data_IF_541154213750
#
_entry.id   IF_541154213750
#
_cell.length_a   1.000
_cell.length_b   1.000
_cell.length_c   1.000
_cell.angle_alpha   90.00
_cell.angle_beta   90.00
_cell.angle_gamma   90.00
#
_symmetry.space_group_name_H-M   'P 1'
#
loop_
_entity.id
_entity.type
_entity.pdbx_description
1 polymer ?
#
# COMPACT_ATOMS: atom_id res chain seq x y z
N UNK A 1 -26.18 68.87 11.12
CA UNK A 1 -26.91 67.75 12.27
C UNK A 1 -26.42 66.57 10.82
N UNK A 2 -25.47 66.03 11.46
CA UNK A 2 -24.61 64.72 10.79
C UNK A 2 -25.61 63.14 10.60
N UNK A 3 -25.86 63.27 9.13
CA UNK A 3 -26.40 61.68 8.72
C UNK A 3 -25.74 60.67 8.96
N UNK A 4 -25.48 59.70 10.35
CA UNK A 4 -24.72 58.33 9.75
C UNK A 4 -25.84 57.02 9.16
N UNK A 5 -25.45 56.89 8.10
CA UNK A 5 -25.90 55.69 7.41
C UNK A 5 -25.44 54.45 7.94
N UNK A 6 -26.50 53.40 8.20
CA UNK A 6 -26.85 52.11 8.68
C UNK A 6 -26.42 51.41 8.02
N UNK A 7 -25.20 50.67 7.48
CA UNK A 7 -25.05 49.49 6.40
C UNK A 7 -25.42 47.98 7.59
N UNK A 8 -27.02 47.67 6.77
CA UNK A 8 -26.73 46.33 6.66
C UNK A 8 -25.88 44.89 6.43
N UNK A 9 -25.24 44.50 7.05
CA UNK A 9 -24.37 43.19 6.93
C UNK A 9 -25.34 42.05 7.20
N UNK A 10 -25.42 41.25 5.87
CA UNK A 10 -25.96 40.22 6.04
C UNK A 10 -24.96 39.09 6.22
N UNK A 11 -25.01 38.36 6.99
CA UNK A 11 -24.06 37.59 7.32
C UNK A 11 -24.67 35.86 6.90
N UNK A 12 -23.79 35.70 5.52
CA UNK A 12 -24.02 33.92 5.16
C UNK A 12 -23.29 33.42 5.49
N UNK A 13 -24.16 32.16 6.46
CA UNK A 13 -23.41 31.56 7.03
C UNK A 13 -23.00 30.18 6.19
N UNK A 14 -22.34 30.06 5.66
CA UNK A 14 -22.00 28.86 4.43
C UNK A 14 -21.48 27.49 5.71
N UNK A 15 -22.74 26.76 6.26
CA UNK A 15 -22.32 25.47 6.97
C UNK A 15 -21.82 24.44 5.32
N UNK A 16 -20.59 24.37 4.99
CA UNK A 16 -19.58 23.03 4.53
C UNK A 16 -19.26 22.38 5.16
N UNK A 17 -20.34 21.73 5.06
CA UNK A 17 -20.59 19.88 5.89
C UNK A 17 -19.30 19.46 5.33
N UNK A 18 -17.68 19.48 6.33
CA UNK A 18 -16.30 18.44 5.72
C UNK A 18 -17.20 16.91 5.76
N UNK A 19 -17.46 16.49 4.76
CA UNK A 19 -17.46 14.93 4.54
C UNK A 19 -16.18 14.66 4.74
N UNK A 20 -16.08 14.19 6.15
CA UNK A 20 -15.07 12.71 6.37
C UNK A 20 -14.56 11.88 5.70
N UNK A 21 -14.51 12.13 4.69
CA UNK A 21 -14.10 10.73 4.09
C UNK A 21 -12.99 9.84 4.74
N UNK A 22 -13.28 8.77 5.27
CA UNK A 22 -12.32 8.03 5.89
C UNK A 22 -11.48 7.81 5.39
N UNK A 23 -9.64 8.36 5.22
CA UNK A 23 -8.72 8.10 4.64
C UNK A 23 -8.52 6.74 4.59
N UNK A 24 -8.60 5.65 3.74
CA UNK A 24 -8.14 4.61 3.01
C UNK A 24 -6.48 4.43 3.63
N UNK A 25 -6.51 3.74 4.95
CA UNK A 25 -5.41 3.56 5.49
C UNK A 25 -4.07 3.19 4.73
N UNK A 26 -4.51 2.60 3.95
CA UNK A 26 -3.79 1.59 3.00
C UNK A 26 -2.87 2.75 1.97
N UNK A 27 -3.99 3.91 1.66
CA UNK A 27 -3.23 4.84 0.90
C UNK A 27 -2.10 5.75 1.23
N UNK A 28 -1.00 5.54 0.23
CA UNK A 28 0.09 6.21 0.40
C UNK A 28 1.60 5.98 0.40
N UNK A 29 2.64 6.45 0.85
CA UNK A 29 3.48 5.77 0.76
C UNK A 29 4.30 5.09 2.02
N UNK A 30 4.96 3.83 1.52
CA UNK A 30 5.49 3.17 3.10
C UNK A 30 6.79 2.87 2.26
N UNK A 31 7.69 3.39 3.74
CA UNK A 31 9.04 3.21 3.63
C UNK A 31 9.44 2.07 4.75
N UNK A 32 10.24 0.80 3.77
CA UNK A 32 11.07 -0.05 4.77
C UNK A 32 11.61 0.58 6.20
N UNK A 33 11.03 0.21 7.01
CA UNK A 33 11.71 0.88 8.49
C UNK A 33 12.92 -0.88 8.65
N UNK A 34 13.91 -0.80 8.01
CA UNK A 34 15.23 -1.20 8.04
C UNK A 34 15.48 -2.39 9.56
N UNK A 35 15.76 -1.20 10.79
CA UNK A 35 15.87 -1.68 12.10
C UNK A 35 14.60 -2.52 12.77
N UNK A 36 13.63 -2.00 12.40
CA UNK A 36 12.75 -3.10 13.05
C UNK A 36 12.05 -4.16 11.94
N UNK A 37 12.73 -4.22 10.62
CA UNK A 37 11.99 -5.24 10.28
C UNK A 37 13.10 -6.81 9.94
N UNK A 38 13.08 -8.10 9.59
CA UNK A 38 13.63 -8.95 9.64
C UNK A 38 14.00 -9.19 8.08
N UNK A 39 15.58 -9.41 8.15
CA UNK A 39 16.30 -9.60 6.97
C UNK A 39 16.40 -11.05 6.91
N UNK A 40 15.98 -11.09 5.68
CA UNK A 40 16.07 -12.35 5.15
C UNK A 40 17.56 -13.00 4.10
N UNK A 41 18.54 -13.30 5.22
CA UNK A 41 19.74 -13.38 4.03
C UNK A 41 19.68 -13.91 2.99
N UNK A 42 20.37 -13.18 1.82
CA UNK A 42 20.24 -14.00 0.69
C UNK A 42 19.13 -13.33 -0.41
N UNK A 43 17.81 -12.77 0.26
CA UNK A 43 17.07 -12.19 -0.45
C UNK A 43 16.76 -10.46 -0.67
N UNK A 44 16.11 -10.45 -1.44
CA UNK A 44 15.90 -8.27 -1.87
C UNK A 44 15.06 -8.25 -1.00
N UNK A 45 15.02 -6.56 -0.92
CA UNK A 45 13.99 -5.66 0.11
C UNK A 45 13.15 -5.13 -0.71
N UNK A 46 11.80 -4.90 -0.46
CA UNK A 46 10.97 -3.93 -0.65
C UNK A 46 11.18 -3.14 -0.08
N UNK A 47 11.63 -1.97 -0.34
CA UNK A 47 11.98 -1.00 0.15
C UNK A 47 11.15 0.22 0.19
N UNK A 48 10.37 0.56 -0.64
CA UNK A 48 9.16 1.81 -1.21
C UNK A 48 7.87 0.68 -1.60
N UNK A 49 6.87 0.95 -1.16
CA UNK A 49 5.41 0.89 -1.33
C UNK A 49 4.56 2.15 -1.37
N UNK A 50 4.18 2.78 -2.74
CA UNK A 50 2.96 3.59 -2.77
C UNK A 50 1.24 3.29 -3.61
N UNK A 51 0.93 3.44 -2.38
CA UNK A 51 -1.04 2.91 -2.89
C UNK A 51 -1.70 4.25 -3.79
N UNK A 52 -2.16 4.21 -4.43
CA UNK A 52 -2.53 5.21 -4.85
C UNK A 52 -3.85 5.54 -5.70
N UNK A 53 -5.20 5.71 -5.06
CA UNK A 53 -6.57 5.24 -6.09
C UNK A 53 -6.41 6.34 -7.40
N UNK A 54 -6.71 5.81 -8.85
CA UNK A 54 -7.05 6.02 -9.57
C UNK A 54 -8.62 5.38 -10.44
N UNK A 55 -9.30 6.10 -10.28
CA UNK A 55 -11.05 5.87 -11.29
C UNK A 55 -11.44 5.43 -10.84
N UNK A 56 -11.46 4.15 -9.74
CA UNK A 56 -12.10 2.98 -9.09
C UNK A 56 -11.44 1.77 -8.99
N UNK A 57 -10.02 2.17 -9.44
CA UNK A 57 -8.82 0.77 -9.53
C UNK A 57 -7.79 2.08 -8.24
N UNK A 58 -7.04 1.27 -7.68
CA UNK A 58 -5.75 1.38 -7.03
C UNK A 58 -4.56 0.58 -7.71
N UNK A 59 -3.40 1.82 -7.65
CA UNK A 59 -2.22 1.87 -8.39
C UNK A 59 -1.21 1.34 -7.07
N UNK A 60 -0.46 0.25 -7.53
CA UNK A 60 0.50 -0.32 -6.94
C UNK A 60 1.75 0.11 -7.41
N UNK A 61 2.80 0.54 -6.42
CA UNK A 61 4.15 1.01 -6.78
C UNK A 61 5.34 0.29 -6.36
N UNK A 62 6.16 -0.37 -6.80
CA UNK A 62 6.82 -1.31 -5.54
C UNK A 62 8.59 -0.84 -6.39
N UNK A 63 9.17 -0.43 -5.09
CA UNK A 63 10.55 0.39 -5.72
C UNK A 63 11.08 -0.59 -4.59
N UNK A 64 12.61 -1.58 -4.99
CA UNK A 64 13.43 -2.27 -4.24
C UNK A 64 14.74 -2.72 -5.03
N UNK A 65 15.14 -3.79 -3.79
CA UNK A 65 16.74 -3.96 -4.74
C UNK A 65 16.47 -6.12 -4.74
N UNK A 66 17.37 -6.11 -5.53
CA UNK A 66 17.27 -7.14 -5.24
C UNK A 66 18.43 -8.11 -4.30
N UNK A 67 18.32 -9.34 -4.66
CA UNK A 67 19.29 -9.45 -3.60
C UNK A 67 20.85 -9.72 -4.15
N UNK A 68 21.58 -9.04 -5.37
CA UNK A 68 22.36 -8.65 -5.07
C UNK A 68 22.73 -7.11 -5.01
N UNK A 69 21.34 -6.02 -4.72
CA UNK A 69 21.51 -4.82 -4.28
C UNK A 69 21.01 -4.27 -5.69
N UNK A 70 20.65 -5.03 -6.81
CA UNK A 70 20.23 -3.81 -8.01
C UNK A 70 18.76 -3.60 -7.84
N UNK A 71 18.76 -2.02 -8.27
CA UNK A 71 17.23 -1.42 -7.79
C UNK A 71 16.20 -2.26 -8.57
N UNK A 72 15.02 -2.24 -8.13
CA UNK A 72 14.18 -3.26 -8.66
C UNK A 72 12.42 -2.03 -9.00
N UNK A 73 11.86 -2.50 -9.75
CA UNK A 73 10.42 -1.26 -9.57
C UNK A 73 9.88 -2.65 -10.53
N UNK A 74 8.11 -2.67 -9.92
CA UNK A 74 6.96 -3.05 -10.30
C UNK A 74 6.12 -2.44 -10.55
N UNK A 75 4.51 -2.30 -11.23
CA UNK A 75 3.41 -1.61 -10.73
C UNK A 75 2.83 -2.64 -10.83
N UNK A 76 1.59 -1.88 -10.38
CA UNK A 76 0.18 -2.95 -10.07
C UNK A 76 -0.86 -2.28 -10.05
N UNK A 77 -2.15 -2.69 -11.32
CA UNK A 77 -3.23 -1.78 -11.26
C UNK A 77 -4.34 -2.30 -11.35
N UNK A 78 -5.36 -2.70 -10.10
CA UNK A 78 -6.82 -3.40 -10.15
C UNK A 78 -7.25 -2.84 -8.83
N UNK A 79 -8.42 -4.23 -8.49
CA UNK A 79 -9.04 -3.68 -7.49
C UNK A 79 -9.04 -4.50 -6.73
N UNK A 80 -9.04 -4.12 -5.39
CA UNK A 80 -9.01 -5.19 -4.08
C UNK A 80 -10.36 -5.71 -3.71
N UNK A 81 -10.50 -6.74 -4.65
CA UNK A 81 -11.05 -7.79 -4.42
C UNK A 81 -10.80 -8.82 -5.01
N UNK A 82 -9.89 -9.42 -4.42
CA UNK A 82 -9.08 -10.91 -4.56
C UNK A 82 -8.96 -11.84 -5.84
N UNK A 83 -9.67 -10.52 -7.11
CA UNK A 83 -8.95 -11.11 -8.60
C UNK A 83 -7.38 -10.49 -8.33
N UNK A 84 -7.48 -11.75 -10.02
CA UNK A 84 -5.64 -11.37 -10.41
C UNK A 84 -5.65 -10.16 -11.18
N UNK A 85 -4.94 -9.41 -11.01
CA UNK A 85 -4.06 -8.48 -12.37
C UNK A 85 -3.01 -8.62 -12.45
N UNK A 86 -2.24 -7.91 -13.41
CA UNK A 86 -1.09 -7.91 -13.97
C UNK A 86 -0.11 -7.52 -13.15
N UNK A 87 0.69 -7.38 -13.33
CA UNK A 87 1.90 -7.25 -12.85
C UNK A 87 3.20 -6.58 -13.69
N UNK A 88 3.44 -5.72 -14.09
CA UNK A 88 4.53 -4.92 -15.20
C UNK A 88 6.10 -4.73 -14.24
N UNK A 89 7.11 -4.74 -14.95
CA UNK A 89 8.12 -4.49 -14.21
C UNK A 89 8.77 -5.67 -13.48
N UNK A 90 8.23 -6.53 -12.68
CA UNK A 90 8.70 -7.97 -12.16
C UNK A 90 9.00 -9.01 -12.86
N UNK A 91 10.24 -9.43 -12.67
CA UNK A 91 10.37 -10.80 -13.78
C UNK A 91 10.13 -12.10 -13.37
N UNK A 92 9.98 -11.50 -11.82
CA UNK A 92 9.59 -13.04 -10.82
C UNK A 92 7.93 -13.41 -10.40
N UNK A 93 6.99 -12.25 -11.08
CA UNK A 93 5.63 -12.37 -10.91
C UNK A 93 4.87 -11.99 -12.33
N UNK A 94 4.09 -12.65 -12.78
CA UNK A 94 3.26 -11.98 -13.45
C UNK A 94 1.96 -11.34 -13.17
N UNK A 95 1.28 -11.84 -12.12
CA UNK A 95 -0.21 -10.98 -11.42
C UNK A 95 -0.13 -10.93 -9.84
N UNK A 96 -1.09 -10.01 -9.45
CA UNK A 96 -0.95 -10.05 -8.13
C UNK A 96 -2.68 -9.74 -7.81
N UNK A 97 -3.13 -10.34 -6.52
CA UNK A 97 -4.14 -9.75 -6.31
C UNK A 97 -4.24 -9.36 -4.86
N UNK A 98 -5.57 -8.59 -4.57
CA UNK A 98 -5.35 -7.86 -2.71
C UNK A 98 -7.47 -7.99 -2.36
N UNK A 99 -6.91 -8.89 -1.39
CA UNK A 99 -8.30 -8.63 -1.19
C UNK A 99 -8.48 -7.98 0.35
N UNK A 100 -9.62 -7.16 0.92
CA UNK A 100 -9.85 -6.45 1.96
C UNK A 100 -10.40 -7.18 3.18
N UNK A 101 -9.66 -6.96 4.19
CA UNK A 101 -10.37 -8.28 5.55
C UNK A 101 -10.53 -6.86 6.28
N UNK A 102 -10.39 -6.03 6.56
CA UNK A 102 -10.85 -4.92 6.92
C UNK A 102 -10.01 -3.81 6.90
N UNK A 103 -10.81 -2.65 7.90
CA UNK A 103 -10.24 -1.18 7.33
C UNK A 103 -8.46 -1.19 7.58
N UNK A 104 -8.09 -1.51 8.14
CA UNK A 104 -6.64 -2.16 8.55
C UNK A 104 -5.92 -3.43 8.06
N UNK A 105 -6.48 -3.95 7.41
CA UNK A 105 -5.67 -5.15 7.01
C UNK A 105 -6.57 -6.34 5.56
N UNK A 106 -5.37 -5.89 4.90
CA UNK A 106 -5.20 -7.06 3.55
C UNK A 106 -4.74 -8.08 3.43
N UNK A 107 -4.82 -8.67 2.09
CA UNK A 107 -4.20 -9.97 1.82
C UNK A 107 -3.54 -9.91 0.54
N UNK A 108 -2.48 -10.80 0.33
CA UNK A 108 -2.66 -10.43 -1.58
C UNK A 108 -1.86 -12.17 -1.38
N UNK A 109 -2.00 -12.52 -3.00
CA UNK A 109 -1.49 -13.27 -3.75
C UNK A 109 -0.69 -12.36 -4.72
N UNK A 110 0.68 -13.32 -4.76
CA UNK A 110 1.31 -13.24 -6.34
C UNK A 110 1.65 -14.48 -7.00
N UNK A 111 1.23 -14.30 -7.87
CA UNK A 111 1.34 -15.79 -9.04
C UNK A 111 2.58 -15.56 -10.19
N UNK A 112 3.81 -16.57 -10.28
CA UNK A 112 3.45 -17.18 -11.53
C UNK A 112 3.56 -18.21 -12.48
N UNK A 113 3.04 -17.78 -13.56
CA UNK A 113 2.78 -19.33 -14.20
C UNK A 113 1.56 -20.09 -14.06
N UNK A 114 0.91 -19.14 -13.54
CA UNK A 114 -1.05 -19.38 -12.75
C UNK A 114 -0.76 -19.76 -11.35
N UNK A 115 0.36 -19.90 -10.78
CA UNK A 115 0.43 -20.88 -9.67
C UNK A 115 1.03 -20.02 -8.54
N UNK A 116 0.13 -19.85 -6.98
CA UNK A 116 0.66 -18.76 -6.61
C UNK A 116 1.82 -19.33 -5.69
N UNK A 117 2.88 -17.99 -5.43
CA UNK A 117 4.06 -18.45 -5.39
C UNK A 117 4.32 -17.97 -3.77
N UNK A 118 3.87 -16.57 -3.58
CA UNK A 118 3.72 -16.00 -2.18
C UNK A 118 2.48 -15.63 -2.12
N UNK A 119 2.02 -15.62 -0.26
CA UNK A 119 0.93 -15.20 0.12
C UNK A 119 1.62 -14.38 0.76
N UNK A 120 0.46 -13.32 1.50
CA UNK A 120 1.36 -11.99 2.50
C UNK A 120 0.02 -11.30 2.59
N UNK A 121 0.11 -10.91 4.39
CA UNK A 121 -1.00 -9.91 5.04
C UNK A 121 -0.22 -9.05 5.56
N UNK A 122 -1.17 -7.82 5.25
CA UNK A 122 -0.48 -6.57 5.52
C UNK A 122 -1.54 -5.79 6.39
N UNK A 123 -0.94 -5.24 7.81
CA UNK A 123 -2.04 -4.95 8.96
C UNK A 123 -1.03 -3.08 9.12
N UNK A 124 -1.92 -2.47 9.09
CA UNK A 124 -1.97 -1.26 9.26
C UNK A 124 -1.54 -1.02 11.40
N UNK A 125 -1.11 -0.48 11.46
CA UNK A 125 -1.24 -0.16 12.85
C UNK A 125 -2.39 1.09 13.46
N UNK A 126 -2.97 1.13 14.24
CA UNK A 126 -3.74 1.79 15.12
C UNK A 126 -3.59 3.17 14.95
N UNK A 127 -2.60 3.98 15.13
CA UNK A 127 -1.88 5.03 14.90
C UNK A 127 -1.95 5.44 12.88
N UNK A 128 -1.79 4.57 12.12
CA UNK A 128 -2.13 4.81 10.81
C UNK A 128 -0.04 5.17 10.33
N UNK A 129 0.43 4.96 11.19
CA UNK A 129 2.22 6.07 11.14
C UNK A 129 2.76 4.44 10.25
N UNK A 130 2.37 3.01 10.60
CA UNK A 130 3.32 2.23 10.68
C UNK A 130 2.34 1.07 10.24
N UNK A 131 2.79 0.02 9.33
CA UNK A 131 2.30 -0.94 8.86
C UNK A 131 3.37 -2.59 8.83
N UNK A 132 2.68 -3.95 9.31
CA UNK A 132 3.68 -4.84 9.20
C UNK A 132 2.85 -5.54 7.96
N UNK A 133 4.17 -6.18 6.73
CA UNK A 133 3.99 -7.21 6.03
C UNK A 133 4.75 -8.50 6.62
N UNK A 134 3.43 -9.60 6.61
CA UNK A 134 4.16 -10.77 6.54
C UNK A 134 3.98 -11.52 5.29
N UNK A 135 4.52 -12.12 5.34
CA UNK A 135 4.40 -13.31 3.50
C UNK A 135 5.32 -15.00 4.49
N UNK A 136 4.74 -15.61 3.30
CA UNK A 136 4.77 -16.88 3.11
C UNK A 136 4.86 -17.07 1.92
N UNK A 137 5.73 -17.75 1.50
CA UNK A 137 6.05 -18.35 -0.11
C UNK A 137 6.95 -19.49 -0.13
N UNK A 138 7.37 -19.77 -1.17
CA UNK A 138 8.58 -20.89 -2.01
C UNK A 138 9.80 -19.97 -2.87
N UNK A 139 10.90 -20.28 -2.26
CA UNK A 139 11.82 -19.78 -2.83
C UNK A 139 12.15 -20.92 -4.39
N UNK A 140 12.98 -20.09 -5.11
CA UNK A 140 13.29 -20.62 -6.14
C UNK A 140 14.10 -22.45 -6.21
N UNK A 141 14.18 -22.39 -4.75
CA UNK A 141 14.94 -24.48 -4.87
C UNK A 141 13.59 -24.94 -3.92
N UNK A 142 12.58 -24.23 -3.98
CA UNK A 142 11.29 -25.24 -3.85
C UNK A 142 11.69 -25.13 -2.01
N UNK A 143 12.12 -24.48 -1.37
CA UNK A 143 12.36 -24.12 0.54
C UNK A 143 11.33 -23.11 0.67
N UNK A 144 10.66 -23.81 1.69
CA UNK A 144 9.73 -22.25 2.24
C UNK A 144 10.28 -21.40 3.20
N UNK A 145 9.47 -20.09 2.51
CA UNK A 145 10.24 -18.83 3.39
C UNK A 145 9.28 -17.79 3.77
N UNK A 146 9.85 -17.47 4.74
CA UNK A 146 8.76 -16.24 5.80
C UNK A 146 9.33 -15.07 6.01
N UNK A 147 8.95 -14.07 6.10
CA UNK A 147 9.07 -13.03 6.37
C UNK A 147 8.47 -12.02 7.08
N UNK A 148 8.92 -11.02 7.78
CA UNK A 148 8.21 -9.55 8.70
C UNK A 148 9.29 -8.94 8.42
N UNK A 149 8.33 -7.74 7.71
CA UNK A 149 8.88 -6.18 7.27
C UNK A 149 7.97 -5.24 8.09
N UNK A 150 8.51 -4.30 8.52
CA UNK A 150 7.65 -3.51 9.10
C UNK A 150 7.91 -1.98 8.03
N UNK A 151 6.94 -0.97 7.67
CA UNK A 151 7.50 -0.11 6.99
C UNK A 151 6.63 1.18 7.81
N UNK A 152 7.40 2.05 7.73
CA UNK A 152 6.58 3.36 8.12
C UNK A 152 5.79 3.99 6.82
N UNK A 153 5.13 4.98 7.41
CA UNK A 153 4.56 5.65 6.54
C UNK A 153 5.15 7.31 6.56
N UNK A 154 5.23 7.81 4.85
CA UNK A 154 5.89 8.93 4.86
C UNK A 154 5.21 9.76 4.56
#
# INVERSE_FOLDING_TARGET
MNIKTIGLIVAICSLVGAVSFAADLQLGTWKLNEAKSKATPGMGKVMMVTYKNTLGNVKVTVDGVDAKGKPTHSEWSGKIDGKDYPVTGDPISDARSYTKVNDRTMDFAVKKGGKTTITGRIVVAADGKSRTVTTSGTDPSGKKVNSASVYDKQ
#
